data_IF_225718156251
#
_entry.id   IF_225718156251
#
_cell.length_a   1.000
_cell.length_b   1.000
_cell.length_c   1.000
_cell.angle_alpha   90.00
_cell.angle_beta   90.00
_cell.angle_gamma   90.00
#
_symmetry.space_group_name_H-M   'P 1'
#
loop_
_entity.id
_entity.type
_entity.pdbx_description
1 polymer ?
#
# COMPACT_ATOMS: atom_id res chain seq x y z
N UNK A 1 -5.21 -24.80 0.14
CA UNK A 1 -3.97 -24.62 -1.20
C UNK A 1 -4.50 -25.93 -2.23
N UNK A 2 -4.87 -25.74 -3.32
CA UNK A 2 -4.97 -26.85 -4.51
C UNK A 2 -3.25 -27.03 -4.99
N UNK A 3 -3.42 -28.39 -5.35
CA UNK A 3 -1.91 -29.32 -5.90
C UNK A 3 -1.54 -28.29 -6.78
N UNK A 4 -2.13 -27.55 -7.56
CA UNK A 4 -1.78 -26.72 -8.76
C UNK A 4 -0.50 -25.22 -8.00
N UNK A 5 -0.97 -24.79 -6.96
CA UNK A 5 -0.83 -23.53 -6.24
C UNK A 5 -0.24 -23.83 -5.93
N UNK A 6 0.45 -24.96 -4.97
CA UNK A 6 1.47 -25.11 -4.45
C UNK A 6 2.85 -26.20 -5.14
N UNK A 7 2.01 -26.20 -6.12
CA UNK A 7 3.27 -26.75 -7.71
C UNK A 7 3.94 -25.08 -8.02
N UNK A 8 3.37 -24.03 -7.80
CA UNK A 8 3.99 -22.88 -8.35
C UNK A 8 5.29 -22.15 -7.53
N UNK A 9 5.16 -22.36 -6.45
CA UNK A 9 6.32 -21.59 -5.39
C UNK A 9 7.39 -22.68 -5.11
N UNK A 10 6.57 -23.83 -5.22
CA UNK A 10 7.54 -25.43 -5.11
C UNK A 10 8.55 -25.67 -6.06
N UNK A 11 8.14 -24.73 -7.25
CA UNK A 11 9.33 -24.52 -8.77
C UNK A 11 10.15 -23.09 -7.91
N UNK A 12 9.85 -22.63 -7.84
CA UNK A 12 10.81 -21.08 -7.58
C UNK A 12 11.58 -21.86 -5.90
N UNK A 13 13.22 -21.96 -6.33
CA UNK A 13 13.88 -21.95 -5.21
C UNK A 13 15.03 -20.64 -5.64
N UNK A 14 15.32 -20.27 -3.74
CA UNK A 14 16.70 -19.07 -3.91
C UNK A 14 17.88 -19.31 -4.79
N UNK A 15 18.01 -20.28 -5.10
CA UNK A 15 19.43 -21.02 -6.10
C UNK A 15 18.95 -21.00 -7.61
N UNK A 16 17.75 -21.08 -8.10
CA UNK A 16 16.97 -20.76 -9.60
C UNK A 16 17.40 -18.90 -9.56
N UNK A 17 16.56 -18.43 -8.50
CA UNK A 17 16.45 -16.93 -8.17
C UNK A 17 17.48 -16.19 -8.66
N UNK A 18 18.54 -16.78 -8.06
CA UNK A 18 20.07 -15.93 -8.14
C UNK A 18 20.44 -16.46 -9.69
N UNK A 19 20.44 -17.89 -10.13
CA UNK A 19 20.78 -18.35 -11.40
C UNK A 19 20.04 -17.34 -12.31
N UNK A 20 19.17 -17.15 -12.47
CA UNK A 20 18.16 -16.39 -13.05
C UNK A 20 18.85 -14.92 -12.96
N UNK A 21 19.38 -14.36 -12.00
CA UNK A 21 20.26 -12.80 -12.07
C UNK A 21 21.82 -13.09 -12.85
N UNK A 22 22.02 -13.65 -12.44
CA UNK A 22 23.59 -14.25 -13.24
C UNK A 22 23.28 -14.26 -15.04
N UNK A 23 22.15 -14.99 -15.28
CA UNK A 23 21.63 -14.98 -16.90
C UNK A 23 21.43 -13.99 -17.21
N UNK A 24 20.63 -13.05 -16.61
CA UNK A 24 19.92 -11.80 -17.66
C UNK A 24 20.60 -10.29 -16.84
N UNK A 25 21.94 -10.19 -16.59
CA UNK A 25 22.41 -8.86 -16.15
C UNK A 25 22.40 -8.43 -17.10
N UNK A 26 22.50 -6.67 -16.94
CA UNK A 26 22.43 -5.67 -18.24
C UNK A 26 22.75 -4.57 -17.57
N UNK A 27 23.38 -3.50 -18.08
CA UNK A 27 24.00 -2.10 -17.78
C UNK A 27 23.13 -1.34 -18.05
N UNK A 28 22.77 -0.68 -16.55
CA UNK A 28 22.15 0.77 -16.83
C UNK A 28 22.86 1.75 -17.85
N UNK A 29 24.18 1.44 -17.49
CA UNK A 29 25.18 2.85 -18.63
C UNK A 29 25.20 2.42 -20.05
N UNK A 30 24.63 1.47 -20.21
CA UNK A 30 24.82 0.81 -22.11
C UNK A 30 23.08 1.24 -22.74
N UNK A 31 22.00 1.41 -21.48
CA UNK A 31 20.98 2.18 -22.51
C UNK A 31 21.43 3.49 -23.04
N UNK A 32 20.91 3.53 -24.19
CA UNK A 32 20.76 4.64 -25.08
C UNK A 32 19.52 5.65 -25.20
N UNK A 33 20.02 7.15 -24.33
CA UNK A 33 18.66 7.71 -24.30
C UNK A 33 18.73 8.63 -25.48
N UNK A 34 19.53 8.52 -26.63
CA UNK A 34 19.40 9.77 -27.63
C UNK A 34 18.55 10.19 -28.34
N UNK A 35 17.46 9.26 -28.10
CA UNK A 35 16.16 9.50 -28.91
C UNK A 35 15.18 9.78 -27.45
N UNK A 36 15.67 9.75 -26.26
CA UNK A 36 14.34 9.94 -25.50
C UNK A 36 14.10 11.35 -25.49
N UNK A 37 15.09 12.16 -25.59
CA UNK A 37 15.05 14.09 -25.44
C UNK A 37 14.19 14.22 -26.49
N UNK A 38 14.11 14.06 -28.06
CA UNK A 38 13.15 14.47 -28.40
C UNK A 38 11.70 13.81 -28.18
N UNK A 39 11.53 12.64 -28.06
CA UNK A 39 10.04 11.70 -27.28
C UNK A 39 9.79 12.80 -26.22
N UNK A 40 10.51 13.06 -25.52
CA UNK A 40 10.02 13.93 -24.05
C UNK A 40 9.41 15.23 -24.54
N UNK A 41 10.24 15.58 -25.14
CA UNK A 41 9.83 17.30 -25.60
C UNK A 41 8.33 17.36 -26.58
N UNK A 42 7.90 15.74 -27.42
CA UNK A 42 6.79 16.22 -28.02
C UNK A 42 5.68 15.17 -27.05
N UNK A 43 5.73 14.97 -25.62
CA UNK A 43 5.02 14.91 -24.57
C UNK A 43 3.95 16.17 -24.64
N UNK A 44 2.25 16.53 -24.39
CA UNK A 44 1.93 17.32 -24.36
C UNK A 44 2.23 17.64 -22.60
N UNK A 45 2.07 18.93 -22.18
CA UNK A 45 2.29 19.23 -20.70
C UNK A 45 1.67 18.78 -19.77
N UNK A 46 0.50 17.76 -19.74
CA UNK A 46 -0.37 16.77 -18.84
C UNK A 46 0.31 15.86 -18.43
N UNK A 47 0.96 15.26 -19.90
CA UNK A 47 1.76 13.65 -20.08
C UNK A 47 3.15 13.87 -19.50
N UNK A 48 3.86 14.99 -19.93
CA UNK A 48 4.68 15.40 -19.04
C UNK A 48 5.21 15.38 -17.30
N UNK A 49 3.80 15.94 -17.17
CA UNK A 49 3.55 16.30 -15.60
C UNK A 49 3.25 15.15 -14.95
N UNK A 50 2.47 14.06 -15.74
CA UNK A 50 2.20 12.95 -14.92
C UNK A 50 3.09 11.80 -15.21
N UNK A 51 3.96 12.30 -15.78
CA UNK A 51 5.39 11.36 -16.21
C UNK A 51 6.55 11.79 -15.35
N UNK A 52 6.56 12.81 -14.87
CA UNK A 52 7.48 13.67 -13.87
C UNK A 52 6.65 13.42 -12.53
N UNK A 53 5.55 12.83 -11.71
CA UNK A 53 5.05 12.47 -10.68
C UNK A 53 5.22 11.02 -10.76
N UNK A 54 4.76 10.19 -11.88
CA UNK A 54 4.99 8.40 -11.93
C UNK A 54 6.55 8.52 -11.64
N UNK A 55 7.59 8.96 -12.09
CA UNK A 55 9.01 8.41 -12.46
C UNK A 55 9.86 9.43 -11.37
N UNK A 56 9.19 10.08 -10.74
CA UNK A 56 9.37 11.14 -9.13
C UNK A 56 9.51 9.76 -8.00
N UNK A 57 8.44 9.15 -7.92
CA UNK A 57 8.12 7.95 -7.08
C UNK A 57 8.50 6.41 -7.96
N UNK A 58 9.45 6.55 -8.94
CA UNK A 58 10.23 5.26 -8.92
C UNK A 58 11.46 5.57 -8.76
N UNK A 59 12.03 6.48 -9.24
CA UNK A 59 13.65 7.11 -8.91
C UNK A 59 13.07 6.79 -6.83
N UNK A 60 12.87 8.04 -6.84
CA UNK A 60 12.80 7.79 -4.86
C UNK A 60 12.49 6.54 -4.32
N UNK A 61 11.62 5.79 -4.85
CA UNK A 61 11.27 4.50 -4.50
C UNK A 61 13.04 3.56 -4.48
N UNK A 62 13.63 3.69 -6.04
CA UNK A 62 14.48 2.88 -5.96
C UNK A 62 15.60 3.08 -5.66
N UNK A 63 16.21 3.73 -5.00
CA UNK A 63 16.88 4.44 -3.98
C UNK A 63 16.89 4.05 -2.55
N UNK A 64 15.85 4.61 -2.06
CA UNK A 64 15.07 4.57 -0.46
C UNK A 64 15.02 2.71 -0.22
N UNK A 65 15.00 1.48 -1.45
CA UNK A 65 15.09 0.30 -1.56
C UNK A 65 16.24 -0.28 -1.42
N UNK A 66 17.37 0.36 -2.29
CA UNK A 66 18.50 -0.04 -2.04
C UNK A 66 19.37 0.41 -1.32
N UNK A 67 18.97 1.47 -0.44
CA UNK A 67 19.42 1.79 1.08
C UNK A 67 19.33 0.85 2.02
N UNK A 68 17.85 0.90 2.26
CA UNK A 68 17.24 -0.10 2.92
C UNK A 68 17.89 -1.44 2.86
N UNK A 69 17.55 -2.32 1.91
CA UNK A 69 18.03 -3.74 1.79
C UNK A 69 19.03 -4.59 2.88
N UNK A 70 20.49 -3.49 3.15
CA UNK A 70 21.16 -4.12 3.97
C UNK A 70 20.50 -4.90 5.11
N UNK A 71 19.97 -4.28 5.98
CA UNK A 71 19.48 -5.18 7.15
C UNK A 71 18.66 -6.53 6.92
N UNK A 72 17.82 -6.18 5.61
CA UNK A 72 17.01 -7.33 5.33
C UNK A 72 18.72 -8.81 5.06
N UNK A 73 19.00 -8.40 4.42
CA UNK A 73 20.19 -9.92 4.33
C UNK A 73 20.64 -9.54 5.70
N UNK A 74 20.80 -9.04 6.52
CA UNK A 74 21.42 -9.53 8.24
C UNK A 74 20.68 -10.20 8.92
N UNK A 75 19.54 -9.97 8.60
CA UNK A 75 18.22 -11.04 9.37
C UNK A 75 17.71 -12.38 8.66
N UNK A 76 17.95 -12.25 7.57
CA UNK A 76 17.84 -13.47 6.50
C UNK A 76 17.95 -14.52 7.61
N UNK A 77 17.22 -15.98 7.29
CA UNK A 77 16.94 -16.57 8.17
C UNK A 77 18.43 -17.86 7.76
N UNK A 78 18.67 -17.83 6.19
CA UNK A 78 19.55 -18.85 5.81
C UNK A 78 20.32 -18.36 4.65
N UNK A 79 21.51 -18.89 4.33
CA UNK A 79 22.64 -18.31 3.56
C UNK A 79 22.03 -18.13 1.59
N UNK A 80 21.12 -18.80 1.44
CA UNK A 80 20.55 -18.97 -0.25
C UNK A 80 19.55 -17.68 -0.27
N UNK A 81 18.92 -16.93 1.22
CA UNK A 81 18.21 -16.00 1.07
C UNK A 81 19.06 -14.70 0.87
N UNK A 82 20.03 -14.66 1.81
CA UNK A 82 21.03 -13.93 1.59
C UNK A 82 21.96 -13.26 0.91
N UNK A 83 22.31 -14.56 -0.39
CA UNK A 83 22.73 -14.72 -1.61
C UNK A 83 21.84 -14.24 -2.30
N UNK A 84 20.57 -13.84 -2.32
CA UNK A 84 20.06 -13.57 -3.26
C UNK A 84 19.57 -12.09 -3.04
N UNK A 85 19.15 -11.62 -1.70
CA UNK A 85 19.17 -10.08 -1.25
C UNK A 85 20.14 -9.38 -1.81
N UNK A 86 21.28 -9.93 -1.62
CA UNK A 86 22.54 -9.50 -2.27
C UNK A 86 22.61 -9.08 -3.51
N UNK A 87 22.07 -9.80 -4.51
CA UNK A 87 22.53 -9.43 -5.65
C UNK A 87 20.78 -8.63 -6.00
N UNK A 88 19.65 -8.33 -5.37
CA UNK A 88 18.25 -7.42 -5.36
C UNK A 88 18.93 -6.37 -5.18
N UNK A 89 20.44 -5.96 -3.57
CA UNK A 89 20.61 -4.70 -3.67
C UNK A 89 21.35 -4.47 -4.73
N UNK A 90 21.88 -4.95 -5.69
CA UNK A 90 22.41 -4.47 -6.84
C UNK A 90 21.55 -4.31 -7.87
N UNK A 91 20.38 -5.24 -8.03
CA UNK A 91 19.74 -4.46 -8.92
C UNK A 91 18.90 -2.75 -8.77
N UNK A 92 18.66 -3.05 -7.10
CA UNK A 92 18.08 -1.18 -6.85
C UNK A 92 18.61 -0.59 -7.21
N UNK A 93 20.22 -0.66 -6.45
CA UNK A 93 21.26 0.29 -7.15
C UNK A 93 21.21 0.70 -8.85
N UNK A 94 21.06 -0.57 -9.28
CA UNK A 94 21.16 0.11 -10.88
C UNK A 94 20.06 0.18 -11.58
N UNK A 95 19.09 0.07 -10.91
CA UNK A 95 17.76 0.90 -10.98
C UNK A 95 17.96 2.33 -10.68
N UNK A 96 17.92 2.71 -9.38
CA UNK A 96 18.29 3.92 -8.90
C UNK A 96 19.29 4.99 -10.12
N UNK A 97 20.58 4.39 -10.55
CA UNK A 97 21.32 4.92 -11.54
C UNK A 97 20.78 4.98 -12.87
N UNK A 98 19.62 3.86 -13.45
CA UNK A 98 18.84 3.78 -14.50
C UNK A 98 18.25 5.66 -14.44
N UNK A 99 17.42 5.80 -13.60
CA UNK A 99 16.88 6.80 -13.29
C UNK A 99 17.52 8.05 -12.70
N UNK A 100 18.45 7.95 -12.58
CA UNK A 100 19.19 9.27 -12.31
C UNK A 100 19.61 9.70 -13.95
N UNK A 101 19.80 8.88 -14.92
CA UNK A 101 20.62 8.86 -15.85
C UNK A 101 19.14 9.54 -16.80
N UNK A 102 18.16 8.62 -16.56
CA UNK A 102 17.10 9.61 -17.15
C UNK A 102 16.95 10.91 -17.15
N UNK A 103 16.57 11.07 -15.84
CA UNK A 103 16.38 12.70 -14.95
C UNK A 103 17.60 13.93 -15.19
N UNK A 104 18.60 13.11 -15.62
CA UNK A 104 19.92 13.75 -16.14
C UNK A 104 20.14 14.04 -17.51
N UNK A 105 19.66 12.53 -18.20
CA UNK A 105 20.64 13.10 -19.81
C UNK A 105 18.97 13.61 -20.62
N UNK A 106 17.88 13.15 -20.18
CA UNK A 106 16.68 13.04 -20.75
C UNK A 106 15.92 14.31 -20.54
N UNK A 107 15.56 14.80 -19.07
CA UNK A 107 14.57 15.69 -18.33
C UNK A 107 15.59 16.68 -18.13
N UNK A 108 16.78 16.77 -18.05
CA UNK A 108 17.94 17.75 -17.69
C UNK A 108 17.61 18.14 -16.35
N UNK A 109 17.38 16.95 -15.46
CA UNK A 109 17.26 17.97 -14.08
C UNK A 109 18.10 16.45 -13.23
N UNK A 110 18.75 17.84 -12.37
CA UNK A 110 20.12 17.43 -11.20
C UNK A 110 21.35 17.00 -11.95
N UNK A 111 22.30 17.55 -11.34
CA UNK A 111 23.52 17.54 -11.71
C UNK A 111 24.69 15.68 -11.29
N UNK A 112 23.81 15.59 -9.95
CA UNK A 112 23.94 14.74 -9.67
C UNK A 112 22.78 13.41 -9.01
N UNK A 113 23.36 12.13 -8.63
CA UNK A 113 22.12 11.66 -8.08
C UNK A 113 21.54 12.22 -6.18
N UNK A 114 22.18 13.07 -5.82
CA UNK A 114 21.27 13.40 -4.78
C UNK A 114 20.45 14.37 -5.22
N UNK A 115 21.32 15.54 -6.12
CA UNK A 115 20.25 16.70 -6.39
C UNK A 115 19.48 16.30 -7.04
N UNK A 116 19.19 15.47 -8.26
CA UNK A 116 17.97 14.50 -8.41
C UNK A 116 16.95 14.09 -7.63
N UNK A 117 17.53 13.28 -6.78
CA UNK A 117 16.43 12.67 -5.89
C UNK A 117 15.98 13.99 -4.60
N UNK A 118 16.92 15.39 -4.38
CA UNK A 118 16.21 16.61 -3.97
C UNK A 118 15.24 17.24 -5.17
N UNK A 119 15.36 16.95 -6.21
CA UNK A 119 13.94 17.55 -7.19
C UNK A 119 12.91 16.38 -7.42
N UNK A 120 13.35 15.12 -6.95
CA UNK A 120 12.10 14.67 -6.75
C UNK A 120 11.22 14.50 -5.83
N UNK A 121 11.70 14.92 -4.40
CA UNK A 121 10.57 15.11 -2.94
C UNK A 121 9.40 15.89 -3.22
N UNK A 122 9.54 16.88 -4.21
CA UNK A 122 8.38 17.86 -4.37
C UNK A 122 7.05 17.25 -5.02
N UNK A 123 7.15 15.84 -6.12
CA UNK A 123 6.46 15.31 -6.64
C UNK A 123 5.93 14.16 -5.70
N UNK A 124 6.05 13.90 -4.51
CA UNK A 124 5.06 12.74 -4.04
C UNK A 124 4.43 12.89 -3.06
N UNK A 125 3.74 12.02 -3.64
CA UNK A 125 2.42 12.15 -2.31
C UNK A 125 2.42 11.79 -1.02
N UNK A 126 1.30 12.31 0.26
CA UNK A 126 1.47 12.06 1.26
C UNK A 126 1.42 10.29 1.37
N UNK A 127 0.61 9.82 0.98
CA UNK A 127 0.35 7.61 0.78
C UNK A 127 1.91 7.51 0.99
N UNK A 128 2.69 7.82 -0.41
CA UNK A 128 3.98 7.34 -0.59
C UNK A 128 4.97 7.81 0.27
N UNK A 129 4.77 8.83 0.54
CA UNK A 129 5.92 9.50 1.84
C UNK A 129 5.65 8.62 3.00
N UNK A 130 4.56 8.49 3.46
CA UNK A 130 3.87 7.52 4.71
C UNK A 130 4.73 6.01 4.53
N UNK A 131 4.68 5.25 3.52
CA UNK A 131 4.84 3.92 3.00
C UNK A 131 6.61 3.98 3.03
N UNK A 132 6.66 5.04 2.46
CA UNK A 132 8.77 5.04 2.74
C UNK A 132 9.20 5.43 4.22
N UNK A 133 8.70 6.46 4.67
CA UNK A 133 9.18 6.48 5.85
C UNK A 133 8.82 5.28 6.88
N UNK A 134 7.98 4.53 6.67
CA UNK A 134 7.99 2.94 7.49
C UNK A 134 8.57 2.16 6.83
N UNK A 135 9.57 2.32 5.45
CA UNK A 135 10.37 1.33 4.98
C UNK A 135 11.81 1.95 5.98
N UNK A 136 11.98 2.90 6.13
CA UNK A 136 13.16 3.43 7.41
C UNK A 136 13.03 2.82 8.14
N UNK A 137 12.06 3.26 8.71
CA UNK A 137 12.04 2.51 10.46
C UNK A 137 12.43 1.15 10.55
N UNK A 138 11.81 0.52 9.12
CA UNK A 138 11.44 -1.39 9.40
C UNK A 138 13.34 -1.22 9.09
N UNK A 139 13.69 -0.92 8.57
CA UNK A 139 15.58 -1.12 8.66
C UNK A 139 16.31 -0.79 9.74
N UNK A 140 15.82 0.14 10.26
CA UNK A 140 15.78 0.28 11.59
C UNK A 140 15.64 -0.28 13.21
N UNK A 141 14.36 -0.98 12.64
CA UNK A 141 14.07 -1.77 13.60
C UNK A 141 14.57 -3.15 13.28
N UNK A 142 15.06 -3.94 11.94
CA UNK A 142 15.69 -4.88 11.66
C UNK A 142 16.97 -5.36 12.02
N UNK A 143 17.76 -3.87 11.96
CA UNK A 143 19.06 -3.79 12.49
C UNK A 143 19.02 -4.29 14.07
N UNK A 144 18.24 -3.96 14.86
CA UNK A 144 18.25 -4.27 16.27
C UNK A 144 17.07 -5.72 16.42
N UNK A 145 16.30 -6.11 15.96
CA UNK A 145 15.39 -7.05 15.76
C UNK A 145 15.50 -8.00 14.51
N UNK A 146 16.36 -9.03 14.78
CA UNK A 146 16.42 -9.84 13.96
C UNK A 146 15.29 -11.23 13.89
N UNK A 147 14.67 -11.30 14.63
CA UNK A 147 13.33 -11.96 14.91
C UNK A 147 12.65 -12.55 13.80
N UNK A 148 12.30 -13.81 13.46
CA UNK A 148 11.70 -14.14 12.44
C UNK A 148 10.44 -13.55 11.97
N UNK A 149 9.26 -13.28 13.14
CA UNK A 149 8.38 -12.21 12.69
C UNK A 149 8.71 -10.90 12.57
N UNK A 150 9.85 -10.29 13.14
CA UNK A 150 10.13 -9.19 12.24
C UNK A 150 10.32 -9.15 11.24
N UNK A 151 11.41 -10.25 10.52
CA UNK A 151 11.69 -10.84 9.45
C UNK A 151 10.40 -10.52 8.14
N UNK A 152 9.63 -11.47 8.70
CA UNK A 152 8.27 -11.45 8.03
C UNK A 152 7.65 -10.51 7.85
N UNK A 153 7.68 -9.55 8.85
CA UNK A 153 7.07 -8.06 8.64
C UNK A 153 8.01 -7.04 7.69
N UNK A 154 9.13 -6.74 7.44
CA UNK A 154 10.14 -6.30 6.43
C UNK A 154 9.59 -7.15 4.84
N UNK A 155 9.79 -8.50 5.13
CA UNK A 155 9.50 -8.91 3.70
C UNK A 155 8.10 -8.23 2.98
N UNK A 156 6.84 -9.10 4.36
CA UNK A 156 5.68 -8.30 3.38
C UNK A 156 5.75 -6.50 3.08
N UNK A 157 6.33 -5.43 3.93
CA UNK A 157 6.39 -4.62 3.88
C UNK A 157 6.95 -4.08 2.40
N UNK A 158 8.56 -4.53 2.12
CA UNK A 158 9.20 -4.28 0.90
C UNK A 158 8.66 -5.30 -0.35
N UNK A 159 8.61 -6.69 -0.54
CA UNK A 159 8.40 -7.57 -1.56
C UNK A 159 6.53 -7.15 -1.79
N UNK A 160 5.99 -7.33 -0.78
CA UNK A 160 4.38 -7.50 -1.36
C UNK A 160 3.75 -5.99 -1.27
N UNK A 161 4.18 -4.97 -0.44
CA UNK A 161 3.50 -3.70 -0.22
C UNK A 161 4.00 -2.60 -1.66
N UNK A 162 5.99 -3.08 -1.42
CA UNK A 162 6.50 -1.87 -2.08
C UNK A 162 6.33 -2.60 -3.31
N UNK A 163 6.96 -3.61 -3.69
CA UNK A 163 7.14 -3.93 -5.14
C UNK A 163 5.54 -4.13 -6.02
N UNK A 164 5.05 -5.50 -5.05
CA UNK A 164 4.25 -5.61 -5.33
C UNK A 164 3.18 -5.22 -5.68
N UNK A 165 2.48 -4.33 -4.93
CA UNK A 165 1.25 -3.66 -4.64
C UNK A 165 1.35 -2.05 -5.10
N UNK A 166 2.92 -1.36 -5.31
CA UNK A 166 3.15 0.02 -6.04
C UNK A 166 3.71 -0.12 -7.17
N UNK A 167 5.15 -0.30 -6.94
CA UNK A 167 5.65 -0.65 -8.32
C UNK A 167 5.41 -1.37 -9.69
N UNK A 168 4.69 -2.72 -9.09
CA UNK A 168 4.04 -3.54 -10.37
C UNK A 168 3.23 -3.00 -11.07
N UNK A 169 1.87 -2.07 -10.56
CA UNK A 169 1.16 -1.42 -11.01
C UNK A 169 1.35 -0.49 -11.83
N UNK A 170 2.49 0.48 -11.12
CA UNK A 170 3.04 1.49 -11.93
C UNK A 170 3.56 1.56 -12.73
N UNK A 171 4.35 0.26 -12.71
CA UNK A 171 4.98 0.05 -14.41
C UNK A 171 4.01 -0.76 -15.22
N UNK A 172 3.00 -1.60 -15.38
CA UNK A 172 2.28 -1.76 -15.91
C UNK A 172 1.60 -0.93 -16.99
N UNK A 173 1.27 0.32 -16.36
CA UNK A 173 0.53 1.66 -16.79
C UNK A 173 1.39 2.68 -17.39
N UNK A 174 2.41 2.92 -17.33
CA UNK A 174 3.66 3.13 -17.41
C UNK A 174 3.72 2.86 -19.08
N UNK A 175 4.47 1.54 -18.94
CA UNK A 175 4.99 0.86 -20.09
C UNK A 175 4.00 0.60 -21.59
N UNK A 176 2.86 0.47 -21.03
CA UNK A 176 1.73 0.09 -21.88
C UNK A 176 1.52 1.34 -22.78
N UNK A 177 2.07 2.44 -22.33
CA UNK A 177 1.39 4.23 -23.00
C UNK A 177 2.95 3.92 -24.01
N UNK A 178 3.95 4.10 -23.65
CA UNK A 178 4.84 4.50 -24.14
C UNK A 178 5.47 3.45 -25.31
N UNK A 179 5.26 2.28 -24.90
CA UNK A 179 5.32 1.24 -25.34
C UNK A 179 4.80 1.27 -26.86
N UNK A 180 3.62 2.04 -26.55
CA UNK A 180 2.47 2.03 -27.76
C UNK A 180 2.78 3.41 -28.76
N UNK A 181 2.86 4.25 -28.18
CA UNK A 181 3.61 5.71 -28.93
C UNK A 181 4.85 5.71 -29.46
N UNK A 182 5.79 4.81 -28.41
CA UNK A 182 7.21 4.20 -29.30
C UNK A 182 7.99 5.76 -29.13
N UNK A 183 7.69 6.56 -27.94
CA UNK A 183 8.23 7.81 -27.96
C UNK A 183 9.55 7.63 -27.58
N UNK A 184 9.63 6.94 -25.96
CA UNK A 184 10.58 7.30 -25.39
C UNK A 184 11.67 5.39 -25.42
N UNK A 185 12.26 5.17 -26.27
CA UNK A 185 12.58 3.71 -26.48
C UNK A 185 14.07 3.45 -25.49
N UNK A 186 14.72 4.38 -25.33
CA UNK A 186 16.03 3.89 -24.08
C UNK A 186 14.70 3.53 -22.59
N UNK A 187 14.55 4.53 -22.40
CA UNK A 187 13.58 4.48 -20.99
C UNK A 187 12.39 2.98 -21.11
N UNK A 188 11.69 2.66 -22.25
CA UNK A 188 11.19 1.76 -22.29
C UNK A 188 12.22 0.64 -22.29
N UNK A 189 13.16 0.28 -22.51
CA UNK A 189 14.16 -0.82 -22.41
C UNK A 189 14.62 -0.89 -21.58
N UNK A 190 15.11 0.03 -20.66
CA UNK A 190 15.22 0.02 -18.96
C UNK A 190 14.08 -0.69 -17.98
N UNK A 191 13.12 0.07 -18.46
CA UNK A 191 11.81 -0.17 -17.68
C UNK A 191 11.59 -2.00 -17.99
N UNK A 192 11.70 -2.58 -18.99
CA UNK A 192 11.68 -3.91 -19.54
C UNK A 192 12.69 -4.77 -18.87
N UNK A 193 14.23 -4.17 -18.42
CA UNK A 193 14.95 -4.56 -17.75
C UNK A 193 14.57 -4.53 -16.01
N UNK A 194 14.03 -3.33 -15.81
CA UNK A 194 13.59 -3.00 -14.45
C UNK A 194 12.52 -4.03 -13.96
N UNK A 195 11.49 -4.54 -14.07
CA UNK A 195 10.20 -5.30 -14.88
C UNK A 195 10.61 -6.74 -14.52
N UNK A 196 11.66 -7.02 -15.11
CA UNK A 196 11.98 -8.34 -15.44
C UNK A 196 13.34 -8.52 -14.03
N UNK A 197 13.60 -7.76 -13.35
CA UNK A 197 14.41 -7.75 -12.19
C UNK A 197 12.99 -7.76 -10.97
N UNK A 198 12.15 -7.32 -11.22
CA UNK A 198 11.41 -7.23 -9.88
C UNK A 198 10.23 -8.08 -9.62
N UNK A 199 10.15 -9.29 -11.03
CA UNK A 199 9.04 -10.40 -10.91
C UNK A 199 10.13 -11.26 -9.98
N UNK A 200 11.45 -11.42 -9.84
CA UNK A 200 12.30 -12.20 -9.10
C UNK A 200 12.38 -11.81 -7.63
N UNK A 201 12.42 -10.39 -7.43
CA UNK A 201 12.23 -10.08 -6.06
C UNK A 201 10.59 -10.43 -5.55
N UNK A 202 9.73 -9.72 -6.05
CA UNK A 202 8.68 -10.38 -6.02
C UNK A 202 8.45 -12.03 -5.76
N UNK A 203 8.88 -12.48 -6.45
CA UNK A 203 8.85 -14.41 -6.53
C UNK A 203 9.46 -14.50 -5.21
N UNK A 204 11.19 -13.72 -4.76
CA UNK A 204 11.61 -14.08 -3.53
C UNK A 204 10.69 -13.85 -2.19
N UNK A 205 9.83 -12.43 -2.22
CA UNK A 205 9.30 -12.58 -1.35
C UNK A 205 7.97 -13.33 -0.88
N UNK A 206 7.22 -13.84 -2.19
CA UNK A 206 6.09 -14.71 -1.98
C UNK A 206 6.77 -16.14 -1.79
N UNK A 207 7.86 -16.57 -1.74
CA UNK A 207 8.34 -17.24 -1.66
C UNK A 207 9.02 -17.93 -0.03
N UNK A 208 9.33 -16.29 0.04
CA UNK A 208 9.61 -16.77 1.72
C UNK A 208 8.60 -16.56 2.48
N UNK A 209 7.40 -16.09 2.01
CA UNK A 209 6.32 -15.43 3.29
C UNK A 209 5.73 -17.15 2.96
N UNK A 210 5.38 -18.05 2.40
CA UNK A 210 4.64 -19.20 2.02
C UNK A 210 5.65 -19.93 2.54
N UNK A 211 6.74 -20.26 3.16
CA UNK A 211 7.25 -21.23 4.13
C UNK A 211 7.37 -20.20 5.36
N UNK A 212 7.56 -19.29 5.92
CA UNK A 212 7.33 -18.83 7.19
C UNK A 212 6.12 -18.91 7.67
N UNK A 213 4.94 -18.10 6.74
CA UNK A 213 3.70 -18.25 7.01
C UNK A 213 2.63 -19.61 7.83
N UNK A 214 3.45 -20.99 6.69
CA UNK A 214 3.01 -22.06 6.60
C UNK A 214 3.56 -22.50 8.06
N UNK A 215 4.14 -22.48 8.89
CA UNK A 215 4.68 -23.06 10.44
C UNK A 215 4.81 -22.41 11.29
N UNK A 216 4.19 -20.47 11.66
CA UNK A 216 4.46 -20.02 12.43
C UNK A 216 3.12 -18.72 12.29
N UNK A 217 2.29 -19.47 13.50
CA UNK A 217 1.24 -17.90 13.77
C UNK A 217 1.78 -16.95 14.18
N UNK A 218 2.94 -16.84 14.66
CA UNK A 218 3.33 -15.55 15.60
C UNK A 218 3.62 -14.50 14.18
N UNK A 219 3.98 -15.24 13.35
CA UNK A 219 4.50 -14.53 11.94
C UNK A 219 3.44 -14.16 10.86
N UNK A 220 2.50 -14.53 11.39
CA UNK A 220 1.32 -14.13 10.75
C UNK A 220 0.70 -13.59 11.55
N UNK A 221 0.68 -13.24 12.92
CA UNK A 221 0.01 -12.15 13.61
C UNK A 221 1.00 -10.66 13.41
N UNK A 222 2.21 -11.44 13.45
CA UNK A 222 3.17 -9.66 13.06
C UNK A 222 3.04 -9.43 11.47
N UNK A 223 2.70 -9.90 10.50
CA UNK A 223 2.16 -9.46 9.07
C UNK A 223 1.02 -8.97 9.55
N UNK A 224 0.04 -9.39 9.76
CA UNK A 224 -1.65 -9.00 9.98
C UNK A 224 -1.10 -7.26 10.79
N UNK A 225 -0.07 -7.26 11.84
CA UNK A 225 -0.08 -6.18 12.82
C UNK A 225 0.58 -4.90 11.36
N UNK A 226 1.30 -5.24 10.78
CA UNK A 226 2.39 -4.36 9.77
C UNK A 226 0.89 -3.98 8.25
N UNK A 227 0.13 -5.10 8.20
CA UNK A 227 -0.74 -4.39 7.09
C UNK A 227 -1.59 -3.76 7.49
N UNK A 228 -2.15 -3.87 8.54
CA UNK A 228 -3.14 -2.84 9.70
C UNK A 228 -2.68 -1.48 9.65
N UNK A 229 -1.33 -1.65 9.84
CA UNK A 229 -0.36 0.23 10.09
C UNK A 229 -0.50 0.90 8.48
N UNK A 230 -0.45 -0.15 7.45
CA UNK A 230 0.41 0.01 6.30
C UNK A 230 -0.76 0.55 5.51
N UNK A 231 -1.81 -0.32 5.36
CA UNK A 231 -3.12 -0.51 4.31
C UNK A 231 -4.09 0.93 4.04
N UNK A 232 -4.13 1.62 5.20
CA UNK A 232 -4.64 3.10 5.03
C UNK A 232 -3.67 4.12 4.46
N UNK A 233 -2.41 4.23 4.38
CA UNK A 233 -1.99 4.96 3.72
C UNK A 233 -2.01 4.50 1.69
N UNK A 234 -2.17 3.21 1.85
CA UNK A 234 -2.06 2.84 0.29
C UNK A 234 -3.22 3.23 -0.65
N UNK A 235 -4.15 3.64 -0.15
CA UNK A 235 -5.38 4.26 -0.57
C UNK A 235 -4.79 5.59 -1.46
N UNK A 236 -4.00 6.10 -0.93
CA UNK A 236 -3.37 7.34 -1.20
C UNK A 236 -2.11 7.60 -1.79
N UNK A 237 -1.16 6.31 -2.36
CA UNK A 237 -0.10 6.35 -2.77
C UNK A 237 -0.74 6.71 -4.41
N UNK A 238 -1.37 6.29 -4.99
CA UNK A 238 -1.96 7.07 -6.62
C UNK A 238 -2.43 7.95 -6.80
N UNK A 239 -2.57 8.77 -5.85
CA UNK A 239 -3.28 9.86 -5.74
C UNK A 239 -2.81 11.11 -6.53
N UNK A 240 -3.17 11.48 -7.97
CA UNK A 240 -2.54 12.16 -8.51
C UNK A 240 -2.28 13.84 -8.08
N UNK A 241 -1.54 15.09 -8.43
CA UNK A 241 -1.84 15.94 -7.97
C UNK A 241 -2.95 16.84 -7.76
N UNK A 242 -3.52 17.35 -7.02
CA UNK A 242 -4.93 18.23 -6.61
C UNK A 242 -6.04 17.72 -7.19
N UNK A 243 -6.12 15.86 -7.18
CA UNK A 243 -7.11 14.96 -8.02
C UNK A 243 -7.35 15.40 -9.24
N UNK A 244 -6.44 16.01 -10.19
CA UNK A 244 -6.34 15.72 -11.51
C UNK A 244 -6.13 14.53 -12.00
N UNK A 245 -7.76 14.09 -12.73
CA UNK A 245 -7.98 12.80 -13.21
C UNK A 245 -7.06 12.82 -14.57
N UNK A 246 -6.54 14.12 -15.27
CA UNK A 246 -6.15 14.06 -16.28
C UNK A 246 -4.59 13.67 -16.52
N UNK A 247 -3.42 13.24 -15.13
CA UNK A 247 -2.77 12.32 -15.17
C UNK A 247 -3.13 11.20 -15.80
N UNK A 248 -4.41 10.42 -15.40
CA UNK A 248 -4.02 9.29 -15.83
C UNK A 248 -4.63 9.21 -17.38
N UNK A 249 -5.92 9.69 -17.49
CA UNK A 249 -6.42 9.89 -18.42
C UNK A 249 -5.78 10.18 -19.79
N UNK A 250 -4.84 11.35 -19.94
CA UNK A 250 -4.23 11.61 -20.68
C UNK A 250 -3.24 10.22 -21.28
N UNK A 251 -3.37 8.88 -20.78
CA UNK A 251 -2.48 7.74 -21.41
C UNK A 251 -3.87 7.01 -21.37
N UNK A 252 -4.84 7.16 -21.29
CA UNK A 252 -6.32 6.33 -21.40
C UNK A 252 -6.61 5.09 -20.68
N UNK A 253 -6.54 5.38 -19.69
CA UNK A 253 -6.73 4.79 -18.39
C UNK A 253 -7.12 5.93 -16.86
N UNK A 254 -8.42 5.21 -16.52
CA UNK A 254 -8.95 5.86 -15.11
C UNK A 254 -8.43 5.57 -13.87
N UNK A 255 -7.81 5.88 -12.91
CA UNK A 255 -7.17 6.00 -11.48
C UNK A 255 -7.98 4.80 -11.05
N UNK A 256 -9.25 4.12 -11.25
CA UNK A 256 -9.78 3.13 -10.83
C UNK A 256 -9.22 1.48 -11.36
N UNK A 257 -8.62 2.15 -12.53
CA UNK A 257 -8.26 1.01 -13.36
C UNK A 257 -6.52 0.38 -12.58
N UNK A 258 -6.13 1.77 -12.01
CA UNK A 258 -4.53 1.00 -11.52
C UNK A 258 -4.73 0.46 -10.01
N UNK A 259 -6.02 0.52 -9.35
CA UNK A 259 -6.34 0.18 -8.08
C UNK A 259 -6.67 -0.91 -8.48
N UNK A 260 -7.49 -1.00 -9.28
CA UNK A 260 -8.37 -2.81 -9.57
C UNK A 260 -6.98 -3.59 -10.10
N UNK A 261 -6.43 -3.05 -10.73
CA UNK A 261 -5.05 -3.45 -10.77
C UNK A 261 -4.48 -4.06 -9.42
N UNK A 262 -4.00 -3.32 -8.88
CA UNK A 262 -3.40 -3.26 -7.74
C UNK A 262 -3.88 -4.49 -6.67
N UNK A 263 -5.32 -4.62 -6.37
CA UNK A 263 -6.10 -5.47 -5.73
C UNK A 263 -6.08 -6.69 -6.36
N UNK A 264 -5.87 -7.26 -7.75
CA UNK A 264 -5.96 -8.43 -7.87
C UNK A 264 -4.71 -8.98 -8.14
N UNK A 265 -2.89 -8.14 -8.27
CA UNK A 265 -2.04 -8.73 -8.08
C UNK A 265 -2.12 -9.28 -6.27
N UNK A 266 -2.48 -7.72 -6.02
CA UNK A 266 -1.98 -8.49 -4.54
C UNK A 266 -2.96 -9.81 -3.75
N UNK A 267 -4.06 -9.66 -3.86
CA UNK A 267 -4.31 -11.04 -3.99
C UNK A 267 -4.40 -12.38 -4.22
N UNK A 268 -3.94 -12.40 -5.36
CA UNK A 268 -3.45 -13.56 -6.49
C UNK A 268 -1.73 -13.91 -5.58
N UNK A 269 -1.27 -13.10 -5.24
CA UNK A 269 0.03 -12.80 -4.12
C UNK A 269 0.05 -13.73 -2.92
N UNK A 270 -1.34 -13.14 -1.79
CA UNK A 270 -1.52 -13.71 -0.81
C UNK A 270 -1.77 -15.48 -0.85
N UNK A 271 -3.02 -15.41 -2.12
CA UNK A 271 -3.42 -16.67 -2.03
C UNK A 271 -2.02 -17.76 -2.52
N UNK A 272 -1.51 -17.21 -3.23
CA UNK A 272 0.35 -17.99 -3.52
C UNK A 272 0.51 -18.38 -2.05
N UNK A 273 1.07 -16.99 -1.48
CA UNK A 273 1.51 -17.44 -0.38
C UNK A 273 0.66 -18.51 0.62
N UNK A 274 -0.43 -18.38 0.39
CA UNK A 274 -1.23 -20.04 0.93
C UNK A 274 -1.53 -19.43 2.50
N UNK A 275 -1.36 -17.72 2.28
CA UNK A 275 -2.21 -16.70 3.81
C UNK A 275 -3.04 -15.92 2.70
N UNK A 276 -4.19 -16.52 2.53
CA UNK A 276 -5.15 -15.84 1.51
C UNK A 276 -5.60 -14.54 2.43
N UNK A 277 -6.18 -12.88 1.68
CA UNK A 277 -6.60 -11.74 2.85
C UNK A 277 -7.90 -12.60 3.41
N UNK A 278 -8.97 -13.33 2.79
CA UNK A 278 -10.18 -13.65 3.12
C UNK A 278 -9.57 -14.62 4.72
N UNK A 279 -8.84 -14.98 5.08
CA UNK A 279 -8.86 -15.81 6.19
C UNK A 279 -7.96 -15.01 6.82
N UNK A 280 -7.67 -13.31 7.00
CA UNK A 280 -7.35 -12.54 7.81
C UNK A 280 -7.90 -12.31 8.97
N UNK A 281 -7.44 -11.76 9.79
CA UNK A 281 -8.06 -10.74 11.12
C UNK A 281 -9.51 -9.90 10.68
N UNK A 282 -10.20 -9.87 10.90
CA UNK A 282 -11.18 -8.13 10.76
C UNK A 282 -9.84 -7.36 11.22
N UNK A 283 -9.97 -5.92 10.21
CA UNK A 283 -9.47 -4.75 10.48
C UNK A 283 -8.20 -4.77 9.80
N UNK A 284 -7.21 -5.65 9.40
CA UNK A 284 -6.52 -5.89 8.75
C UNK A 284 -6.13 -5.28 7.37
N UNK A 285 -7.59 -5.44 6.41
CA UNK A 285 -8.12 -4.82 5.44
C UNK A 285 -9.77 -5.21 5.20
N UNK A 286 -10.14 -3.82 5.61
CA UNK A 286 -11.60 -4.09 5.43
C UNK A 286 -12.44 -3.94 4.05
N UNK A 287 -11.86 -4.93 3.22
CA UNK A 287 -11.95 -5.05 2.29
C UNK A 287 -13.49 -5.84 1.69
N UNK A 288 -14.24 -5.70 0.77
CA UNK A 288 -15.25 -6.27 0.54
C UNK A 288 -14.82 -7.08 -0.50
N UNK A 289 -14.42 -8.69 -0.01
CA UNK A 289 -14.62 -9.72 -1.48
C UNK A 289 -16.15 -10.18 -2.18
N UNK A 290 -16.52 -9.75 -2.04
CA UNK A 290 -17.73 -9.58 -2.35
C UNK A 290 -18.02 -8.88 -4.17
N UNK A 291 -17.57 -7.83 -3.46
CA UNK A 291 -17.67 -7.05 -4.93
C UNK A 291 -16.28 -7.16 -6.33
N UNK A 292 -16.70 -7.14 -7.08
CA UNK A 292 -15.15 -7.26 -8.07
C UNK A 292 -14.52 -6.05 -8.01
N UNK A 293 -13.08 -6.51 -8.23
CA UNK A 293 -12.25 -5.17 -8.17
C UNK A 293 -12.31 -3.84 -8.80
N UNK A 294 -13.04 -3.63 -9.64
CA UNK A 294 -13.09 -2.43 -10.21
C UNK A 294 -14.80 -1.33 -9.41
N UNK A 295 -15.29 -2.02 -8.78
CA UNK A 295 -16.27 -1.71 -7.69
C UNK A 295 -15.43 -1.16 -6.49
N UNK A 296 -14.53 -2.06 -5.67
CA UNK A 296 -13.58 -1.55 -4.94
C UNK A 296 -12.92 -0.54 -5.05
N UNK A 297 -12.33 -0.47 -6.06
CA UNK A 297 -11.31 0.29 -6.56
C UNK A 297 -12.23 1.69 -6.63
N UNK A 298 -13.15 2.04 -7.38
CA UNK A 298 -14.40 2.94 -7.39
C UNK A 298 -14.86 3.69 -5.85
N UNK A 299 -14.82 2.82 -4.98
CA UNK A 299 -15.51 2.97 -3.68
C UNK A 299 -14.34 3.83 -2.79
N UNK A 300 -12.89 2.65 -3.04
CA UNK A 300 -11.94 3.31 -2.14
C UNK A 300 -11.33 5.10 -2.75
N UNK A 301 -11.48 5.06 -3.93
CA UNK A 301 -11.16 6.40 -4.46
C UNK A 301 -11.95 7.48 -4.40
N UNK A 302 -13.49 6.71 -4.12
CA UNK A 302 -14.64 8.08 -3.88
C UNK A 302 -14.18 8.36 -2.31
N UNK A 303 -14.39 7.28 -1.53
CA UNK A 303 -14.07 8.03 -0.28
C UNK A 303 -13.04 8.65 -0.25
N UNK A 304 -11.68 8.57 -0.67
CA UNK A 304 -10.47 9.10 -0.63
C UNK A 304 -10.23 10.23 -1.66
N UNK A 305 -11.08 10.75 -2.36
CA UNK A 305 -11.90 11.74 -2.85
C UNK A 305 -12.90 12.72 -2.32
N UNK A 306 -13.36 12.12 -1.20
CA UNK A 306 -14.40 12.14 -0.58
C UNK A 306 -13.39 12.87 0.92
N UNK A 307 -12.52 12.91 0.86
CA UNK A 307 -11.44 13.24 2.59
C UNK A 307 -11.80 12.52 3.92
N UNK A 308 -12.86 11.43 3.64
CA UNK A 308 -13.08 10.56 4.66
C UNK A 308 -12.04 9.52 5.16
N UNK A 309 -11.12 8.81 4.00
CA UNK A 309 -10.02 7.99 4.25
C UNK A 309 -8.90 8.74 3.78
N UNK A 310 -7.48 7.93 3.66
CA UNK A 310 -6.50 8.84 3.00
C UNK A 310 -5.72 9.87 3.95
N UNK A 311 -5.64 10.81 3.23
CA UNK A 311 -4.61 11.92 3.53
C UNK A 311 -5.46 12.75 4.87
N UNK A 312 -4.83 12.99 6.52
CA UNK A 312 -5.56 13.70 7.27
C UNK A 312 -5.70 15.47 6.68
N UNK A 313 -6.29 16.10 7.33
CA UNK A 313 -6.93 17.37 7.62
C UNK A 313 -7.09 18.44 6.10
N UNK A 314 -8.03 17.26 5.40
CA UNK A 314 -8.95 17.36 4.39
C UNK A 314 -10.21 17.67 5.11
N UNK A 315 -11.26 18.30 4.39
CA UNK A 315 -12.62 18.64 5.13
C UNK A 315 -13.31 17.30 4.07
N UNK A 316 -14.10 16.70 5.13
CA UNK A 316 -14.48 15.43 4.83
C UNK A 316 -15.81 15.69 4.48
N UNK A 317 -16.32 15.04 3.13
CA UNK A 317 -17.29 14.75 3.08
C UNK A 317 -18.90 14.24 3.57
N UNK A 318 -19.86 14.72 4.14
CA UNK A 318 -20.68 14.27 4.81
C UNK A 318 -21.93 14.18 4.41
N UNK A 319 -22.09 13.90 3.24
CA UNK A 319 -23.12 13.67 2.39
C UNK A 319 -23.39 12.07 2.93
N UNK A 320 -24.99 11.51 2.66
CA UNK A 320 -25.52 10.48 3.38
C UNK A 320 -25.05 9.43 2.33
N UNK A 321 -24.46 9.37 1.06
CA UNK A 321 -23.65 8.49 0.71
C UNK A 321 -22.43 8.27 1.05
N UNK A 322 -21.61 8.76 1.13
CA UNK A 322 -19.97 8.63 1.67
C UNK A 322 -20.32 8.13 2.97
N UNK A 323 -21.23 8.99 3.98
CA UNK A 323 -21.34 8.42 5.25
C UNK A 323 -21.23 6.71 5.04
N UNK A 324 -22.55 6.24 4.53
CA UNK A 324 -22.96 5.01 4.07
C UNK A 324 -21.86 4.42 3.63
N UNK A 325 -21.35 4.47 2.38
CA UNK A 325 -20.15 3.77 2.37
C UNK A 325 -18.81 3.39 3.40
N UNK A 326 -18.37 5.24 3.59
CA UNK A 326 -17.20 5.03 4.66
C UNK A 326 -17.89 3.73 6.28
N UNK A 327 -19.35 3.46 6.65
CA UNK A 327 -19.93 3.02 7.74
C UNK A 327 -19.66 1.51 7.40
N UNK A 328 -19.87 1.07 6.21
CA UNK A 328 -20.01 -0.07 5.68
C UNK A 328 -18.67 -0.67 5.45
N UNK A 329 -17.21 -0.03 5.25
CA UNK A 329 -16.41 -0.06 5.51
C UNK A 329 -15.77 -0.59 7.20
N UNK A 330 -15.96 0.71 7.90
CA UNK A 330 -15.92 0.26 9.14
C UNK A 330 -16.57 -1.32 9.49
N UNK A 331 -17.91 -0.94 9.54
CA UNK A 331 -18.56 -2.57 9.71
C UNK A 331 -17.55 -3.89 9.31
N UNK A 332 -16.48 -3.76 8.42
CA UNK A 332 -16.20 -4.88 7.89
C UNK A 332 -14.76 -4.77 8.87
N UNK A 333 -14.25 -3.66 9.26
CA UNK A 333 -12.95 -3.45 9.89
C UNK A 333 -13.10 -4.29 11.62
N UNK A 334 -14.41 -4.55 11.94
CA UNK A 334 -14.49 -4.37 13.59
C UNK A 334 -14.39 -6.34 13.58
N UNK A 335 -13.28 -5.95 14.72
CA UNK A 335 -13.24 -7.38 15.73
C UNK A 335 -14.35 -8.03 16.11
N UNK A 336 -15.17 -8.66 15.39
CA UNK A 336 -16.33 -9.21 16.59
C UNK A 336 -15.84 -9.99 17.79
N UNK A 337 -14.85 -11.04 17.56
CA UNK A 337 -14.90 -11.14 18.67
C UNK A 337 -14.49 -11.15 20.13
N UNK A 338 -14.69 -9.45 20.16
CA UNK A 338 -14.86 -9.00 21.42
C UNK A 338 -16.11 -8.91 22.01
N UNK A 339 -16.91 -9.19 20.98
CA UNK A 339 -18.31 -9.32 22.27
C UNK A 339 -18.81 -10.51 21.71
N UNK A 340 -18.04 -11.64 21.57
CA UNK A 340 -18.91 -13.22 21.45
C UNK A 340 -19.06 -13.47 23.30
N UNK A 341 -19.82 -14.10 23.26
CA UNK A 341 -20.73 -14.60 24.42
C UNK A 341 -21.94 -13.75 25.19
N UNK A 342 -21.98 -12.52 24.63
CA UNK A 342 -22.41 -10.92 25.48
C UNK A 342 -23.54 -10.75 25.08
N UNK A 343 -23.94 -11.56 23.49
CA UNK A 343 -24.98 -10.59 23.11
C UNK A 343 -24.55 -10.06 21.75
N UNK A 344 -25.78 -9.53 21.18
CA UNK A 344 -25.40 -7.84 20.04
C UNK A 344 -24.90 -6.80 20.96
N UNK A 345 -23.70 -5.87 20.09
CA UNK A 345 -23.28 -4.96 21.40
C UNK A 345 -23.26 -3.34 19.56
N UNK A 346 -24.29 -2.91 20.58
CA UNK A 346 -24.40 -1.77 19.71
C UNK A 346 -23.86 -0.51 19.63
N UNK A 347 -22.96 0.12 19.00
CA UNK A 347 -22.35 1.35 18.90
C UNK A 347 -23.28 2.52 18.13
N UNK A 348 -23.10 3.66 18.80
CA UNK A 348 -23.87 4.78 18.08
C UNK A 348 -22.80 5.73 18.15
N UNK A 349 -22.92 6.57 17.02
CA UNK A 349 -22.33 7.92 16.87
C UNK A 349 -23.18 8.86 16.27
N UNK A 350 -23.11 10.08 16.92
CA UNK A 350 -23.99 11.28 17.10
C UNK A 350 -23.15 12.49 16.86
N UNK A 351 -23.38 12.87 15.51
CA UNK A 351 -22.24 13.74 14.98
C UNK A 351 -23.33 15.17 15.00
N UNK A 352 -22.11 16.33 15.33
CA UNK A 352 -23.27 17.71 15.21
C UNK A 352 -23.08 18.71 14.48
N UNK A 353 -23.19 18.01 13.14
CA UNK A 353 -22.84 18.66 11.87
C UNK A 353 -23.37 17.46 10.76
N UNK A 354 -23.53 16.31 11.38
CA UNK A 354 -24.03 15.22 10.40
C UNK A 354 -25.09 14.32 10.76
N UNK A 355 -25.62 13.39 9.49
CA UNK A 355 -26.37 12.99 10.11
C UNK A 355 -25.93 11.46 11.25
N UNK A 356 -26.90 10.76 12.34
CA UNK A 356 -26.01 9.41 13.37
C UNK A 356 -26.15 8.64 12.56
N UNK A 357 -25.56 7.65 13.19
CA UNK A 357 -24.73 6.68 12.64
C UNK A 357 -25.48 5.33 13.45
N UNK A 358 -25.35 4.23 13.99
CA UNK A 358 -25.59 3.46 14.72
C UNK A 358 -25.25 1.89 14.05
N UNK A 359 -23.91 0.30 14.27
CA UNK A 359 -23.94 -0.27 14.28
C UNK A 359 -24.01 -1.01 15.37
N UNK A 360 -24.82 -2.32 14.86
CA UNK A 360 -25.04 -3.83 15.62
C UNK A 360 -23.98 -4.65 15.56
N UNK A 361 -22.89 -4.86 16.00
CA UNK A 361 -21.73 -5.84 15.69
C UNK A 361 -22.36 -7.17 16.81
N UNK A 362 -22.80 -8.34 15.94
CA UNK A 362 -23.29 -9.40 16.57
C UNK A 362 -22.44 -10.33 15.99
N UNK A 363 -21.95 -11.69 16.21
CA UNK A 363 -21.17 -12.32 15.89
C UNK A 363 -21.65 -12.93 14.35
N UNK A 364 -20.78 -12.63 13.28
CA UNK A 364 -21.26 -12.68 12.05
C UNK A 364 -21.87 -12.42 10.87
N UNK A 365 -22.93 -11.29 11.58
CA UNK A 365 -24.04 -10.08 11.07
C UNK A 365 -23.40 -8.88 11.72
N UNK A 366 -22.91 -8.44 12.00
CA UNK A 366 -22.47 -7.38 11.78
C UNK A 366 -23.19 -5.87 11.08
N UNK A 367 -23.84 -5.02 11.31
CA UNK A 367 -24.56 -4.24 9.78
C UNK A 367 -24.53 -2.96 10.80
N UNK A 368 -24.02 -1.77 9.75
CA UNK A 368 -24.49 -0.46 10.29
C UNK A 368 -25.67 0.05 9.73
N UNK A 369 -26.08 0.95 10.07
CA UNK A 369 -27.18 1.53 9.82
C UNK A 369 -27.44 3.19 10.15
N UNK A 370 -28.21 4.15 9.37
CA UNK A 370 -28.62 5.89 9.45
C UNK A 370 -29.66 5.32 10.59
N UNK A 371 -29.47 6.45 11.16
CA UNK A 371 -30.06 7.45 12.24
C UNK A 371 -29.58 6.70 13.70
N UNK A 372 -30.25 7.01 15.09
CA UNK A 372 -29.58 6.37 16.70
C UNK A 372 -30.80 5.15 16.80
N UNK A 373 -29.77 4.62 17.47
CA UNK A 373 -30.61 3.07 18.15
C UNK A 373 -31.20 3.48 19.37
N UNK A 374 -32.05 3.06 19.83
CA UNK A 374 -32.88 3.35 21.14
C UNK A 374 -32.52 2.51 21.93
N UNK A 375 -31.08 1.99 22.25
CA UNK A 375 -30.68 1.36 23.25
C UNK A 375 -29.46 1.10 23.07
N UNK A 376 -28.16 2.19 22.76
CA UNK A 376 -26.76 2.12 22.36
C UNK A 376 -26.15 1.82 23.74
N UNK A 377 -25.34 0.53 23.69
CA UNK A 377 -23.78 0.48 24.53
C UNK A 377 -23.18 1.01 25.20
N UNK A 378 -22.77 1.78 23.19
CA UNK A 378 -21.52 3.15 23.63
C UNK A 378 -22.43 4.08 22.63
N UNK A 379 -21.97 5.01 22.83
CA UNK A 379 -22.68 6.63 22.21
C UNK A 379 -21.23 7.10 22.07
N UNK A 380 -20.29 7.55 21.02
CA UNK A 380 -19.52 8.82 20.41
C UNK A 380 -20.46 9.49 20.17
N UNK A 381 -19.91 10.94 20.74
CA UNK A 381 -20.54 12.23 20.24
C UNK A 381 -19.16 13.20 19.75
N UNK A 382 -19.26 13.61 18.66
CA UNK A 382 -17.97 14.16 17.78
C UNK A 382 -18.72 15.51 16.73
N UNK A 383 -17.74 16.17 16.05
CA UNK A 383 -18.42 16.90 14.56
C UNK A 383 -17.73 15.21 13.83
N UNK A 384 -17.86 15.71 12.84
CA UNK A 384 -17.91 14.20 11.25
C UNK A 384 -16.36 14.76 11.76
N UNK A 385 -15.62 16.11 10.90
CA UNK A 385 -14.69 15.86 10.58
C UNK A 385 -13.63 15.67 12.31
N UNK A 386 -14.40 15.86 13.25
CA UNK A 386 -12.99 15.27 14.42
C UNK A 386 -12.88 14.49 14.38
N UNK A 387 -14.21 13.21 14.30
CA UNK A 387 -14.03 11.71 14.07
C UNK A 387 -13.39 11.17 13.12
N UNK A 388 -13.37 11.87 11.52
CA UNK A 388 -12.75 10.73 10.39
C UNK A 388 -11.22 11.42 10.55
N UNK A 389 -11.12 12.79 11.27
CA UNK A 389 -9.14 13.01 12.04
C UNK A 389 -8.87 11.77 13.03
N UNK A 390 -9.60 11.57 13.86
CA UNK A 390 -9.20 11.04 14.69
C UNK A 390 -8.86 9.46 14.08
N UNK A 391 -10.18 8.94 13.77
CA UNK A 391 -9.86 7.50 12.31
C UNK A 391 -9.05 7.65 11.30
N UNK A 392 -8.37 8.75 11.13
CA UNK A 392 -7.07 8.26 10.43
C UNK A 392 -6.00 8.93 10.88
N UNK A 393 -5.82 8.65 11.96
CA UNK A 393 -4.84 8.79 13.24
C UNK A 393 -3.87 10.24 13.07
N UNK A 394 -4.80 11.31 13.23
CA UNK A 394 -4.14 12.59 12.85
C UNK A 394 -4.00 13.27 14.29
N UNK A 395 -5.07 12.45 15.12
CA UNK A 395 -5.35 13.09 16.35
C UNK A 395 -5.57 11.97 17.34
N UNK A 396 -4.48 11.27 17.95
CA UNK A 396 -4.64 10.39 18.62
C UNK A 396 -5.86 10.26 20.05
N UNK A 397 -6.49 9.11 20.00
CA UNK A 397 -7.79 9.38 20.99
C UNK A 397 -8.10 9.67 21.95
N UNK A 398 -6.65 9.59 23.03
CA UNK A 398 -6.63 10.10 24.40
C UNK A 398 -6.44 11.60 24.27
N UNK A 399 -5.70 12.27 23.06
CA UNK A 399 -5.82 13.78 22.86
C UNK A 399 -7.42 14.04 22.75
N UNK A 400 -7.86 13.81 21.82
CA UNK A 400 -9.46 14.35 21.54
C UNK A 400 -10.31 13.98 22.50
N UNK A 401 -9.88 13.39 23.29
CA UNK A 401 -11.05 13.33 24.41
C UNK A 401 -10.54 14.07 25.30
N UNK A 402 -9.63 14.25 26.01
CA UNK A 402 -9.15 15.65 26.54
C UNK A 402 -9.35 16.82 26.21
N UNK A 403 -9.39 17.23 24.97
CA UNK A 403 -9.82 18.03 24.20
C UNK A 403 -11.07 18.94 24.19
N UNK A 404 -11.87 17.53 24.41
CA UNK A 404 -13.51 17.35 24.89
C UNK A 404 -14.02 17.66 22.96
N UNK A 405 -12.98 16.99 22.08
CA UNK A 405 -13.57 16.95 20.36
C UNK A 405 -14.53 15.61 20.21
N UNK A 406 -14.23 14.63 21.23
CA UNK A 406 -14.53 13.61 21.39
C UNK A 406 -15.06 13.66 22.58
N UNK A 407 -16.56 12.94 22.69
CA UNK A 407 -16.95 12.42 24.08
C UNK A 407 -17.33 11.06 24.01
N UNK A 408 -17.28 9.85 24.73
CA UNK A 408 -17.81 8.58 24.91
C UNK A 408 -18.98 8.23 26.12
N UNK A 409 -20.06 7.72 25.76
CA UNK A 409 -20.78 7.47 26.82
C UNK A 409 -21.23 6.24 26.78
N UNK A 410 -21.36 5.08 28.26
CA UNK A 410 -21.33 3.64 28.45
C UNK A 410 -20.92 3.31 29.63
N UNK A 411 -21.32 2.01 29.90
CA UNK A 411 -20.59 1.43 31.42
C UNK A 411 -19.41 1.20 31.17
N UNK A 412 -18.08 1.54 31.89
CA UNK A 412 -17.47 1.10 31.81
C UNK A 412 -16.46 -0.56 31.35
N UNK A 413 -17.34 -1.42 31.31
CA UNK A 413 -17.47 -2.57 30.79
C UNK A 413 -17.35 -2.53 29.22
N UNK A 414 -18.81 -1.61 28.89
CA UNK A 414 -18.74 -1.41 27.58
C UNK A 414 -18.12 -0.58 27.05
N UNK A 415 -17.39 0.31 27.43
CA UNK A 415 -16.16 1.45 26.80
C UNK A 415 -14.80 0.07 26.39
N UNK A 416 -14.54 -0.36 27.50
CA UNK A 416 -13.30 -1.38 27.41
C UNK A 416 -13.48 -2.30 26.34
N UNK A 417 -14.67 -2.96 25.99
CA UNK A 417 -15.12 -3.84 25.21
C UNK A 417 -15.11 -3.33 23.66
N UNK A 418 -15.82 -2.14 23.41
CA UNK A 418 -15.69 -0.56 22.10
C UNK A 418 -14.13 -0.48 21.88
N UNK A 419 -12.91 -0.34 22.89
CA UNK A 419 -12.10 -0.31 22.21
C UNK A 419 -11.49 -1.67 21.84
N UNK A 420 -11.54 -2.75 22.25
CA UNK A 420 -11.51 -4.25 21.55
C UNK A 420 -11.62 -3.85 19.97
N UNK A 421 -13.25 -3.63 20.10
CA UNK A 421 -13.35 -3.60 18.64
C UNK A 421 -13.03 -3.35 17.48
N UNK A 422 -12.29 -2.29 17.74
CA UNK A 422 -11.52 -1.07 17.11
C UNK A 422 -9.83 -1.54 16.78
N UNK A 423 -9.18 -2.38 17.47
CA UNK A 423 -7.73 -2.79 17.88
C UNK A 423 -7.51 -1.73 19.61
#
# INVERSE_FOLDING_TARGET
MSVAEQNLTSRITYTDLYRRWEQNNWSAMEIDFSHDRAGWESLTDVQRKSAMWIYSMFFYGEDSVADNLSPYIDAAPTEEQKYFLTTQQVDEARHAVFFHRFFSEVIGAGEDVADTLAFTEQHLGWGYRKVFDRLDRMAAELRRDRSLPKFAQAITLYHLIVEASLAQPGQHFIEDFFVREGTLPGFTAGMEHVSRDEQRHIGFGVKVLSEILAESDECKAAVDELLTEVFPWLSSVFIPPGWDREYTRCYGFELEDIAAWGFRAVEMKWKAIGYPMQEMPPGVAPIDFDLDPQQRAANVIRMAQAGVIGEPGQEPDSSPEIQALYFDSVSRAVDSSAVNGHGPFTVQWRFSDAEPWHMVVDNGSTRAGAGEAAAPDVTLEASWRDFIEVSKGAVAPPRALLQRRLKLHGGPRNLLRFAKLFG
#
